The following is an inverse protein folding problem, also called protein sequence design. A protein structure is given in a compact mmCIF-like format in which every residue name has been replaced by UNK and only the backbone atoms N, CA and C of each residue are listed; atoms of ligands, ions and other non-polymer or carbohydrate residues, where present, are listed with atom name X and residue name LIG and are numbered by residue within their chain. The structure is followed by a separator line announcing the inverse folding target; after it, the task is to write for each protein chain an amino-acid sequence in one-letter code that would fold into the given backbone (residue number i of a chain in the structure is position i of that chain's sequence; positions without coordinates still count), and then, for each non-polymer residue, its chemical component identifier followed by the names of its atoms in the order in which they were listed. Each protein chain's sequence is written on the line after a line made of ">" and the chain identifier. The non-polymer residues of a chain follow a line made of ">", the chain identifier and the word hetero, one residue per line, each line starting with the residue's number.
data_IF_609542119881
#
_entry.id   IF_609542119881
#
_cell.length_a   1.000
_cell.length_b   1.000
_cell.length_c   1.000
_cell.angle_alpha   90.00
_cell.angle_beta   90.00
_cell.angle_gamma   90.00
#
_symmetry.space_group_name_H-M   'P 1'
#
loop_
_entity.id
_entity.type
_entity.pdbx_description
1 polymer ?
#
# COMPACT_ATOMS: atom_id res chain seq x y z
N UNK A 1 -18.68 -11.68 6.93
CA UNK A 1 -19.76 -11.30 6.20
C UNK A 1 -20.54 -10.71 7.14
N UNK A 2 -21.21 -9.20 6.24
CA UNK A 2 -22.59 -8.57 6.91
C UNK A 2 -23.19 -8.77 5.77
N UNK A 3 -24.63 -9.28 6.04
CA UNK A 3 -25.92 -9.16 4.64
C UNK A 3 -26.17 -7.74 4.75
N UNK A 4 -25.90 -6.85 3.53
CA UNK A 4 -26.08 -5.79 3.17
C UNK A 4 -27.12 -5.46 2.05
N UNK A 5 -28.35 -4.72 1.79
CA UNK A 5 -29.13 -4.67 1.07
C UNK A 5 -28.64 -3.53 0.25
N UNK A 6 -28.43 -3.71 -0.96
CA UNK A 6 -28.03 -2.88 -1.93
C UNK A 6 -28.86 -2.58 -3.32
N UNK A 7 -29.34 -1.14 -3.96
CA UNK A 7 -30.54 -0.66 -4.98
C UNK A 7 -29.50 -0.39 -6.15
N UNK A 8 -29.84 -0.86 -7.21
CA UNK A 8 -29.38 -1.42 -8.60
C UNK A 8 -29.86 -1.55 -9.56
N UNK A 9 -29.58 -1.61 -10.90
CA UNK A 9 -30.66 -1.41 -11.92
C UNK A 9 -30.88 -2.89 -12.57
N UNK A 10 -32.13 -3.09 -12.82
CA UNK A 10 -32.47 -4.60 -13.56
C UNK A 10 -31.43 -5.09 -14.15
N UNK A 11 -30.74 -4.17 -15.44
CA UNK A 11 -30.43 -4.66 -16.16
C UNK A 11 -29.03 -5.29 -15.53
N UNK A 12 -28.36 -4.38 -14.64
CA UNK A 12 -27.00 -4.72 -13.95
C UNK A 12 -27.33 -6.07 -13.02
N UNK A 13 -28.18 -5.90 -12.45
CA UNK A 13 -28.55 -7.58 -11.84
C UNK A 13 -28.74 -8.63 -12.14
N UNK A 14 -29.16 -8.64 -14.17
CA UNK A 14 -29.36 -9.39 -14.89
C UNK A 14 -28.20 -10.06 -15.73
N UNK A 15 -27.33 -9.04 -15.57
CA UNK A 15 -25.82 -9.38 -16.24
C UNK A 15 -25.00 -9.82 -14.97
N UNK A 16 -25.19 -9.31 -13.94
CA UNK A 16 -24.57 -10.37 -12.81
C UNK A 16 -24.79 -11.90 -12.73
N UNK A 17 -26.22 -12.14 -13.06
CA UNK A 17 -26.41 -13.78 -12.92
C UNK A 17 -25.82 -14.22 -14.40
N UNK A 18 -25.69 -13.41 -15.47
CA UNK A 18 -25.12 -14.07 -16.25
C UNK A 18 -23.42 -14.19 -16.13
N UNK A 19 -23.37 -13.80 -15.46
CA UNK A 19 -21.58 -13.60 -15.61
C UNK A 19 -20.84 -14.67 -14.49
N UNK A 20 -22.07 -14.63 -13.49
CA UNK A 20 -22.06 -15.73 -12.19
C UNK A 20 -22.27 -17.02 -13.02
N UNK A 21 -23.22 -17.55 -14.00
CA UNK A 21 -23.25 -18.36 -14.56
C UNK A 21 -22.42 -18.96 -15.08
N UNK A 22 -21.55 -17.66 -16.06
CA UNK A 22 -20.85 -18.11 -17.03
C UNK A 22 -19.39 -18.64 -16.48
N UNK A 23 -18.85 -18.31 -15.01
CA UNK A 23 -18.13 -18.34 -14.07
C UNK A 23 -18.14 -19.71 -13.26
N UNK A 24 -19.18 -20.28 -13.31
CA UNK A 24 -19.59 -21.08 -12.08
C UNK A 24 -19.28 -20.72 -10.64
N UNK A 25 -19.68 -18.94 -10.88
CA UNK A 25 -19.73 -18.60 -8.88
C UNK A 25 -20.97 -18.41 -8.82
N UNK A 26 -20.97 -17.87 -7.42
CA UNK A 26 -22.56 -17.17 -6.94
C UNK A 26 -22.54 -15.76 -7.14
N UNK A 27 -23.63 -15.18 -7.53
CA UNK A 27 -23.78 -13.99 -7.56
C UNK A 27 -23.36 -13.09 -6.19
N UNK A 28 -23.28 -13.46 -5.48
CA UNK A 28 -22.42 -13.08 -3.80
C UNK A 28 -21.20 -13.11 -4.10
N UNK A 29 -20.23 -13.71 -4.63
CA UNK A 29 -18.86 -13.91 -5.24
C UNK A 29 -18.84 -12.52 -6.16
N UNK A 30 -19.20 -12.81 -7.15
CA UNK A 30 -19.26 -11.82 -8.54
C UNK A 30 -19.25 -10.23 -7.83
N UNK A 31 -20.42 -10.27 -7.12
CA UNK A 31 -20.53 -8.92 -6.98
C UNK A 31 -19.53 -8.41 -5.52
N UNK A 32 -19.60 -9.46 -4.71
CA UNK A 32 -18.00 -9.20 -3.49
C UNK A 32 -16.53 -9.07 -4.10
N UNK A 33 -16.55 -9.86 -4.86
CA UNK A 33 -15.18 -9.66 -6.19
C UNK A 33 -15.12 -7.74 -6.88
N UNK A 34 -16.42 -7.64 -7.36
CA UNK A 34 -16.33 -6.35 -7.94
C UNK A 34 -16.38 -5.25 -6.92
N UNK A 35 -17.31 -5.48 -5.75
CA UNK A 35 -16.87 -4.48 -5.37
C UNK A 35 -15.47 -4.13 -4.36
N UNK A 36 -14.76 -5.45 -3.99
CA UNK A 36 -13.22 -5.73 -3.41
C UNK A 36 -12.47 -4.87 -4.35
N UNK A 37 -12.56 -5.03 -5.58
CA UNK A 37 -11.37 -4.12 -6.89
C UNK A 37 -11.78 -2.74 -6.91
N UNK A 38 -13.39 -2.38 -6.87
CA UNK A 38 -13.71 -1.34 -7.03
C UNK A 38 -13.19 -0.48 -5.91
N UNK A 39 -13.11 -0.76 -4.59
CA UNK A 39 -12.80 -0.32 -3.27
C UNK A 39 -10.99 -0.04 -3.49
N UNK A 40 -10.27 -1.15 -4.07
CA UNK A 40 -8.96 -1.31 -4.27
C UNK A 40 -8.35 -0.28 -5.22
N UNK A 41 -8.98 -0.55 -6.60
CA UNK A 41 -8.61 0.89 -7.22
C UNK A 41 -9.03 2.43 -7.43
N UNK A 42 -10.06 2.48 -6.53
CA UNK A 42 -10.13 3.96 -5.61
C UNK A 42 -9.83 4.26 -4.42
N UNK A 43 -9.27 3.37 -3.98
CA UNK A 43 -8.41 3.89 -2.59
C UNK A 43 -6.85 4.37 -3.10
N UNK A 44 -6.76 5.66 -3.11
CA UNK A 44 -5.76 6.09 -3.09
C UNK A 44 -4.69 5.45 -2.83
N UNK A 45 -3.40 5.33 -2.86
CA UNK A 45 -2.79 5.20 -2.21
C UNK A 45 -2.24 5.75 -0.88
N UNK A 46 -2.74 4.73 0.23
CA UNK A 46 -2.60 5.68 1.01
C UNK A 46 -1.42 6.72 1.04
N UNK A 47 -1.38 7.64 1.64
CA UNK A 47 -0.61 9.07 0.83
C UNK A 47 0.98 8.70 1.96
N UNK A 48 1.92 8.45 0.42
CA UNK A 48 2.94 7.77 0.50
C UNK A 48 3.83 7.96 1.83
N UNK A 49 3.40 7.21 2.62
CA UNK A 49 5.18 6.49 3.67
C UNK A 49 5.54 5.28 2.68
N UNK A 50 6.81 6.46 1.98
CA UNK A 50 7.85 5.59 1.47
C UNK A 50 8.62 4.96 2.80
N UNK A 51 8.54 2.98 2.46
CA UNK A 51 9.02 2.57 3.86
C UNK A 51 10.17 3.15 4.19
N UNK A 52 10.85 3.82 3.78
CA UNK A 52 12.06 4.36 4.50
C UNK A 52 11.66 5.96 5.56
N UNK A 53 10.55 6.43 5.21
CA UNK A 53 10.28 7.64 5.89
C UNK A 53 10.38 7.39 6.98
N UNK A 54 11.27 7.61 8.25
CA UNK A 54 11.52 7.19 9.39
C UNK A 54 12.02 5.99 9.92
N UNK A 55 12.85 5.31 8.93
CA UNK A 55 14.08 4.34 9.03
C UNK A 55 15.12 4.38 9.89
N UNK A 56 15.24 6.25 10.48
CA UNK A 56 16.48 6.30 10.89
C UNK A 56 15.72 5.94 12.45
N UNK A 57 16.15 5.31 13.22
CA UNK A 57 16.15 5.14 15.11
C UNK A 57 18.17 5.52 15.41
N UNK A 58 18.31 6.39 15.39
CA UNK A 58 19.43 6.66 16.35
C UNK A 58 19.99 6.68 18.16
N UNK A 59 18.30 7.45 18.51
CA UNK A 59 18.62 7.70 19.84
C UNK A 59 19.14 8.70 20.12
N UNK A 60 20.17 9.67 19.17
CA UNK A 60 20.83 10.95 18.73
C UNK A 60 20.07 12.02 18.15
N UNK A 61 19.72 13.33 18.96
CA UNK A 61 19.43 14.01 17.93
C UNK A 61 20.26 14.94 17.58
N UNK A 62 21.21 14.77 17.62
CA UNK A 62 22.45 15.72 16.94
C UNK A 62 23.22 15.47 16.11
N UNK A 63 23.04 14.28 15.43
CA UNK A 63 23.34 13.47 14.06
C UNK A 63 24.04 14.32 12.82
N UNK A 64 22.68 15.15 12.45
CA UNK A 64 23.19 15.99 11.56
C UNK A 64 23.97 17.11 11.42
N UNK A 65 23.78 17.31 12.99
CA UNK A 65 24.61 18.87 13.36
C UNK A 65 26.54 18.77 13.39
N UNK A 66 26.48 17.13 14.20
CA UNK A 66 27.89 16.80 13.94
C UNK A 66 28.60 16.05 12.93
N UNK A 67 27.78 15.30 11.33
CA UNK A 67 27.85 14.66 11.11
C UNK A 67 29.34 14.63 10.10
N UNK A 68 29.86 15.69 9.97
CA UNK A 68 31.38 15.74 10.05
C UNK A 68 32.58 14.97 10.94
N UNK A 69 32.51 16.18 12.15
CA UNK A 69 33.04 15.40 13.23
C UNK A 69 33.05 13.80 13.25
N UNK A 70 31.47 13.07 13.72
CA UNK A 70 31.77 11.63 13.59
C UNK A 70 32.46 11.15 12.84
N UNK A 71 31.96 11.78 10.87
CA UNK A 71 32.79 11.10 10.44
C UNK A 71 34.37 11.33 10.25
N UNK A 72 35.10 12.24 10.49
CA UNK A 72 36.35 12.33 10.99
C UNK A 72 37.39 11.52 11.71
N UNK A 73 36.51 11.39 12.85
CA UNK A 73 36.40 10.43 14.18
C UNK A 73 36.65 8.79 13.51
N UNK A 74 35.56 8.47 12.74
CA UNK A 74 35.46 7.21 12.11
C UNK A 74 36.14 6.70 10.88
N UNK A 75 36.78 7.98 10.37
CA UNK A 75 38.03 7.51 9.25
C UNK A 75 38.76 7.19 9.61
N UNK A 76 39.59 6.17 9.37
CA UNK A 76 41.22 5.67 9.41
C UNK A 76 41.53 6.40 8.59
N UNK A 77 43.00 6.99 8.41
CA UNK A 77 43.47 7.00 7.32
C UNK A 77 43.83 6.21 6.20
N UNK A 78 43.46 6.28 4.79
CA UNK A 78 43.71 4.96 4.33
C UNK A 78 45.35 5.63 3.98
N UNK A 79 46.22 5.05 4.36
CA UNK A 79 48.00 5.37 3.78
C UNK A 79 47.81 4.98 2.35
N UNK A 80 47.66 6.14 1.19
CA UNK A 80 48.12 5.88 0.06
C UNK A 80 47.64 7.06 -0.92
N UNK A 81 47.91 8.27 -0.46
CA UNK A 81 47.14 8.82 -1.88
C UNK A 81 48.60 9.91 -1.26
N UNK A 82 49.66 10.26 -1.81
CA UNK A 82 50.57 10.95 -1.81
C UNK A 82 50.24 11.60 -3.13
#
# INVERSE_FOLDING_TARGET
>A
MKRTTILADESTLLEIKQLAEEQEQSVSDVIREALSEYVATRRKPERGHISFIGAGRSGRTDISERAEEILQDAVKPHEGWE
#
